data_IF_672869025783
#
_entry.id   IF_672869025783
#
_cell.length_a   1.000
_cell.length_b   1.000
_cell.length_c   1.000
_cell.angle_alpha   90.00
_cell.angle_beta   90.00
_cell.angle_gamma   90.00
#
_symmetry.space_group_name_H-M   'P 1'
#
loop_
_entity.id
_entity.type
_entity.pdbx_description
1 polymer ?
#
# COMPACT_ATOMS: atom_id res chain seq x y z
N UNK A 1 13.44 9.95 -1.34
CA UNK A 1 12.45 8.94 -1.12
C UNK A 1 11.23 9.41 -2.62
N UNK A 2 11.06 8.26 -3.32
CA UNK A 2 10.98 8.23 -4.81
C UNK A 2 8.96 8.25 -4.75
N UNK A 3 8.52 9.54 -5.16
CA UNK A 3 7.20 9.94 -5.31
C UNK A 3 6.54 8.33 -5.73
N UNK A 4 6.50 7.34 -6.42
CA UNK A 4 5.52 6.24 -6.80
C UNK A 4 5.92 5.19 -5.47
N UNK A 5 6.10 5.55 -4.72
CA UNK A 5 6.24 5.12 -3.02
C UNK A 5 4.90 4.47 -2.48
N UNK A 6 4.56 6.23 -2.73
CA UNK A 6 3.46 7.00 -2.02
C UNK A 6 2.44 6.40 -2.44
N UNK A 7 1.97 6.31 -4.15
CA UNK A 7 1.18 5.88 -4.74
C UNK A 7 0.33 4.73 -4.36
N UNK A 8 1.28 3.70 -3.70
CA UNK A 8 0.65 2.35 -3.49
C UNK A 8 0.16 1.93 -2.06
N UNK A 9 0.36 3.12 -1.51
CA UNK A 9 -0.23 3.56 -0.23
C UNK A 9 -1.85 3.64 -0.33
N UNK A 10 -2.40 4.53 -0.85
CA UNK A 10 -3.48 4.78 -0.91
C UNK A 10 -4.36 3.69 -1.75
N UNK A 11 -4.63 3.25 -2.28
CA UNK A 11 -5.08 2.44 -3.13
C UNK A 11 -5.60 1.04 -1.84
N UNK A 12 -4.44 0.89 -0.81
CA UNK A 12 -4.56 -0.90 0.26
C UNK A 12 -5.77 -0.08 0.96
N UNK A 13 -5.70 1.37 1.32
CA UNK A 13 -6.36 1.45 2.07
C UNK A 13 -7.97 1.58 1.67
N UNK A 14 -8.16 1.81 1.01
CA UNK A 14 -9.63 1.54 -0.34
C UNK A 14 -10.01 0.55 -0.14
N UNK A 15 -9.14 -0.90 -0.47
CA UNK A 15 -9.59 -1.92 -0.44
C UNK A 15 -9.65 -2.69 0.57
N UNK A 16 -8.76 -2.78 1.52
CA UNK A 16 -9.66 -2.94 3.13
C UNK A 16 -11.06 -2.63 3.42
N UNK A 17 -11.69 -1.13 3.32
CA UNK A 17 -12.41 -0.88 3.65
C UNK A 17 -13.50 -1.11 2.61
N UNK A 18 -13.39 -1.68 1.63
CA UNK A 18 -14.36 -2.31 0.65
C UNK A 18 -14.96 -3.84 0.52
N UNK A 19 -13.56 -4.37 1.24
CA UNK A 19 -13.99 -5.79 1.88
C UNK A 19 -14.52 -5.96 3.01
N UNK A 20 -14.11 -5.07 3.42
CA UNK A 20 -14.72 -5.33 5.28
C UNK A 20 -15.95 -4.31 5.68
N UNK A 21 -16.44 -3.66 4.62
CA UNK A 21 -17.90 -3.21 4.60
C UNK A 21 -19.18 -3.44 5.53
N UNK A 22 -19.33 -4.58 5.17
CA UNK A 22 -20.59 -5.53 5.02
C UNK A 22 -20.48 -5.58 6.93
N UNK A 23 -18.83 -5.60 7.69
CA UNK A 23 -19.16 -6.18 8.72
C UNK A 23 -18.65 -4.87 9.34
N UNK A 24 -17.94 -4.02 9.15
CA UNK A 24 -17.31 -2.55 9.58
C UNK A 24 -17.58 -1.45 8.88
N UNK A 25 -18.76 -1.20 9.08
CA UNK A 25 -19.50 0.08 7.83
C UNK A 25 -18.94 1.45 8.11
N UNK A 26 -18.62 1.61 9.79
CA UNK A 26 -17.84 2.43 10.09
C UNK A 26 -15.82 2.76 10.07
N UNK A 27 -15.97 1.96 8.69
CA UNK A 27 -14.36 1.78 8.18
C UNK A 27 -14.31 3.32 6.98
N UNK A 28 -15.40 3.69 6.42
CA UNK A 28 -15.62 4.67 4.83
C UNK A 28 -17.02 4.42 4.63
N UNK A 29 -16.96 5.64 3.55
CA UNK A 29 -17.99 5.90 2.75
C UNK A 29 -18.14 5.56 1.21
N UNK A 30 -18.84 5.53 0.48
CA UNK A 30 -18.45 5.54 -0.67
C UNK A 30 -18.37 7.14 -1.18
N UNK A 31 -17.87 7.27 -2.80
CA UNK A 31 -17.31 8.37 -3.12
C UNK A 31 -18.41 9.13 -3.12
N UNK A 32 -19.93 9.03 -3.86
CA UNK A 32 -21.00 9.13 -3.78
C UNK A 32 -21.15 10.06 -2.91
N UNK A 33 -21.12 9.46 -1.65
CA UNK A 33 -21.42 9.77 -0.33
C UNK A 33 -20.75 11.24 0.65
N UNK A 34 -19.57 10.44 0.35
CA UNK A 34 -18.32 11.85 0.50
C UNK A 34 -18.46 12.78 -0.66
N UNK A 35 -18.94 13.07 -1.82
CA UNK A 35 -19.14 13.82 -2.74
C UNK A 35 -20.19 14.64 -2.11
N UNK A 36 -21.47 14.29 -1.55
CA UNK A 36 -22.44 14.74 -1.10
C UNK A 36 -22.36 16.04 -0.07
N UNK A 37 -21.59 15.64 0.55
CA UNK A 37 -21.18 16.30 2.27
C UNK A 37 -20.12 17.37 1.47
N UNK A 38 -19.62 17.83 0.26
CA UNK A 38 -18.12 18.81 -0.24
C UNK A 38 -19.42 19.86 -1.05
N UNK A 39 -20.52 19.65 -1.38
CA UNK A 39 -21.31 20.17 -2.53
C UNK A 39 -21.88 21.13 -1.97
N UNK A 40 -21.42 21.71 -0.57
CA UNK A 40 -21.78 22.84 -0.05
C UNK A 40 -21.42 24.26 -0.01
N UNK A 41 -19.96 23.86 0.28
CA UNK A 41 -18.95 25.49 -0.15
C UNK A 41 -18.66 25.79 -1.29
N UNK A 42 -18.63 26.51 -2.10
CA UNK A 42 -17.67 26.78 -3.27
C UNK A 42 -15.94 26.64 -2.52
N UNK A 43 -15.86 25.70 -2.16
CA UNK A 43 -14.18 25.26 -1.79
C UNK A 43 -13.44 24.22 -3.00
N UNK A 44 -12.19 25.30 -3.74
CA UNK A 44 -11.96 24.39 -4.39
C UNK A 44 -10.78 23.74 -4.20
N UNK A 45 -11.25 22.33 -3.46
CA UNK A 45 -10.24 21.17 -2.77
C UNK A 45 -10.06 20.57 -3.97
N UNK A 46 -8.15 20.55 -4.34
CA UNK A 46 -7.63 19.74 -4.72
C UNK A 46 -8.64 17.90 -4.85
N UNK A 47 -8.71 17.49 -5.97
CA UNK A 47 -9.72 16.04 -5.73
C UNK A 47 -8.87 14.94 -5.26
N UNK A 48 -9.42 14.39 -3.79
CA UNK A 48 -8.19 13.39 -3.79
C UNK A 48 -7.94 12.46 -4.75
N UNK A 49 -6.93 12.00 -5.11
CA UNK A 49 -6.67 10.67 -5.66
C UNK A 49 -7.40 9.22 -6.52
N UNK A 50 -8.02 9.18 -4.84
CA UNK A 50 -9.61 8.45 -4.94
C UNK A 50 -10.96 9.12 -5.55
N UNK A 51 -11.23 9.92 -6.06
CA UNK A 51 -12.07 10.53 -6.07
C UNK A 51 -11.87 10.83 -8.00
N UNK A 52 -10.56 11.59 -8.44
CA UNK A 52 -10.14 11.09 -9.50
C UNK A 52 -10.14 9.74 -10.22
N UNK A 53 -9.77 9.02 -9.33
CA UNK A 53 -9.90 7.07 -9.98
C UNK A 53 -11.25 6.29 -9.98
N UNK A 54 -12.44 6.92 -8.94
CA UNK A 54 -13.64 6.32 -8.92
C UNK A 54 -14.50 6.94 -9.77
N UNK A 55 -15.28 6.37 -10.62
CA UNK A 55 -16.37 6.91 -11.15
C UNK A 55 -17.83 6.72 -9.65
N UNK A 56 -17.32 6.87 -8.88
CA UNK A 56 -18.64 7.12 -7.79
C UNK A 56 -18.56 5.60 -6.28
N UNK A 57 -17.99 4.55 -6.89
CA UNK A 57 -18.36 3.29 -6.58
C UNK A 57 -17.27 2.82 -5.59
N UNK A 58 -15.98 3.45 -5.60
CA UNK A 58 -14.77 3.34 -4.68
C UNK A 58 -15.24 4.12 -3.47
N UNK A 59 -14.87 3.35 -2.67
CA UNK A 59 -14.87 3.68 -0.65
C UNK A 59 -13.94 4.63 -0.65
N UNK A 60 -13.96 5.65 0.02
CA UNK A 60 -13.35 6.69 0.58
C UNK A 60 -12.77 6.50 2.23
N UNK A 61 -12.13 5.94 2.61
CA UNK A 61 -11.94 5.18 4.26
C UNK A 61 -11.73 6.24 4.79
N UNK A 62 -12.65 5.82 5.89
CA UNK A 62 -12.88 7.07 7.39
C UNK A 62 -11.09 7.27 8.00
N UNK A 63 -11.15 9.22 8.53
CA UNK A 63 -9.70 9.76 8.76
C UNK A 63 -9.08 8.59 9.91
N UNK A 64 -10.05 8.24 11.01
CA UNK A 64 -9.55 6.89 11.99
C UNK A 64 -8.99 5.86 11.42
N UNK A 65 -8.96 5.17 10.84
CA UNK A 65 -9.38 3.64 9.99
C UNK A 65 -7.99 4.09 9.26
N UNK A 66 -7.76 5.21 7.89
CA UNK A 66 -6.40 5.84 7.41
C UNK A 66 -4.99 5.57 8.60
N UNK A 67 -5.40 6.91 9.76
CA UNK A 67 -4.85 6.51 10.71
C UNK A 67 -4.19 4.88 11.12
N UNK A 68 -5.29 4.56 11.81
CA UNK A 68 -4.73 2.66 12.25
C UNK A 68 -3.77 2.11 11.11
N UNK A 69 -3.95 2.56 9.68
CA UNK A 69 -3.39 1.16 8.75
C UNK A 69 -1.72 2.33 8.28
N UNK A 70 -2.16 3.38 8.36
CA UNK A 70 -0.95 4.40 8.58
C UNK A 70 0.02 3.76 9.74
N UNK A 71 -0.25 3.78 10.98
CA UNK A 71 0.39 3.70 11.94
C UNK A 71 0.96 1.83 11.62
N UNK A 72 -0.31 0.93 11.23
CA UNK A 72 0.24 -0.34 10.80
C UNK A 72 1.72 -0.70 10.55
N UNK A 73 1.38 0.75 8.86
CA UNK A 73 2.42 0.41 7.79
C UNK A 73 3.50 0.79 8.22
N UNK A 74 3.76 1.76 9.14
CA UNK A 74 5.05 2.38 10.18
C UNK A 74 5.64 1.29 10.83
N UNK A 75 4.61 0.71 11.62
CA UNK A 75 5.47 -0.28 12.53
C UNK A 75 5.44 -1.73 11.58
N UNK A 76 4.89 -2.04 10.42
CA UNK A 76 5.66 -3.00 9.50
C UNK A 76 6.42 -2.82 8.98
N UNK A 77 7.04 -1.49 8.86
CA UNK A 77 8.25 -1.07 8.35
C UNK A 77 9.24 -1.06 9.35
N UNK A 78 9.23 -0.87 10.34
CA UNK A 78 10.19 -0.61 11.22
C UNK A 78 10.52 -2.33 11.92
N UNK A 79 9.60 -3.62 11.75
CA UNK A 79 9.88 -4.55 11.93
C UNK A 79 10.77 -5.22 10.92
N UNK A 80 10.36 -5.23 9.60
CA UNK A 80 10.79 -5.80 8.15
C UNK A 80 11.99 -5.39 8.03
N UNK A 81 12.48 -4.01 8.61
CA UNK A 81 13.56 -2.92 8.24
C UNK A 81 14.10 -3.20 6.42
N UNK A 82 12.63 -2.85 5.67
CA UNK A 82 12.61 -3.24 4.10
C UNK A 82 12.54 -4.60 3.85
N UNK A 83 13.26 -5.59 4.22
CA UNK A 83 13.50 -6.72 3.90
C UNK A 83 11.80 -8.00 3.76
N UNK A 84 12.10 -8.60 3.07
CA UNK A 84 10.99 -9.64 2.99
C UNK A 84 10.68 -10.69 4.17
N UNK A 85 10.01 -10.54 4.72
CA UNK A 85 10.45 -11.87 6.22
C UNK A 85 10.48 -12.94 5.49
N UNK A 86 11.07 -14.15 6.25
CA UNK A 86 11.08 -15.42 6.34
C UNK A 86 10.76 -16.14 7.03
N UNK A 87 10.07 -17.36 7.32
CA UNK A 87 9.64 -18.31 8.26
C UNK A 87 8.74 -18.50 8.13
N UNK A 88 7.67 -20.01 9.34
CA UNK A 88 6.73 -20.46 8.96
C UNK A 88 5.55 -19.61 9.86
N UNK A 89 4.63 -19.51 9.49
CA UNK A 89 3.62 -18.37 10.54
C UNK A 89 3.88 -17.02 10.37
N UNK A 90 4.78 -16.16 9.54
CA UNK A 90 5.05 -14.77 9.14
C UNK A 90 4.09 -14.04 9.21
N UNK A 91 2.57 -14.25 9.38
CA UNK A 91 1.75 -13.39 8.72
C UNK A 91 1.52 -13.49 9.79
N UNK A 92 1.10 -14.55 10.72
CA UNK A 92 0.43 -14.58 12.57
C UNK A 92 1.75 -14.20 13.27
N UNK A 93 2.52 -13.58 13.24
CA UNK A 93 3.35 -13.34 13.97
C UNK A 93 3.72 -11.60 13.87
N UNK A 94 3.38 -11.33 12.31
CA UNK A 94 3.69 -10.10 12.28
C UNK A 94 2.57 -9.28 12.85
N UNK A 95 1.36 -10.31 11.98
CA UNK A 95 0.11 -9.37 12.79
C UNK A 95 -0.10 -9.34 14.69
N UNK A 96 0.81 -9.86 15.39
CA UNK A 96 0.67 -10.34 17.06
C UNK A 96 1.31 -9.23 17.01
N UNK A 97 2.97 -8.84 16.43
CA UNK A 97 3.56 -8.04 17.08
C UNK A 97 3.48 -6.40 16.36
N UNK A 98 2.20 -6.35 15.39
CA UNK A 98 1.58 -5.03 15.34
C UNK A 98 0.17 -4.63 16.23
N UNK A 99 -0.42 -5.65 16.66
CA UNK A 99 -1.37 -5.53 17.29
C UNK A 99 -0.48 -5.66 18.48
N UNK A 100 0.16 -5.77 19.36
CA UNK A 100 0.45 -5.78 20.44
C UNK A 100 1.23 -3.95 20.69
N UNK A 101 1.30 -3.16 19.35
CA UNK A 101 2.44 -2.05 19.13
C UNK A 101 1.57 -0.92 19.09
N UNK A 102 -0.36 -1.14 18.73
CA UNK A 102 -1.14 -0.54 18.62
C UNK A 102 -2.14 -0.80 19.57
N UNK A 103 -2.93 0.47 19.83
CA UNK A 103 -4.27 0.63 20.60
C UNK A 103 -5.37 0.56 20.08
N UNK A 104 -5.72 -1.06 19.25
CA UNK A 104 -6.94 -1.01 18.42
C UNK A 104 -7.38 -1.76 18.89
N UNK A 105 -8.74 -1.92 18.49
CA UNK A 105 -9.99 -2.83 19.40
C UNK A 105 -9.31 -4.36 18.26
N UNK A 106 -9.64 -5.31 19.21
CA UNK A 106 -9.55 -6.68 18.64
C UNK A 106 -10.49 -7.08 17.62
N UNK A 107 -11.58 -6.38 17.36
CA UNK A 107 -12.59 -6.69 16.05
C UNK A 107 -11.55 -6.49 14.95
N UNK A 108 -10.69 -5.46 14.78
CA UNK A 108 -10.06 -5.00 13.74
C UNK A 108 -8.85 -6.11 13.14
N UNK A 109 -8.51 -7.35 14.05
CA UNK A 109 -7.67 -8.49 13.58
C UNK A 109 -7.91 -8.79 12.24
N UNK A 110 -8.93 -8.93 11.88
CA UNK A 110 -9.33 -9.67 10.43
C UNK A 110 -8.68 -9.07 9.45
N UNK A 111 -8.51 -7.29 9.50
CA UNK A 111 -8.39 -6.12 8.68
C UNK A 111 -6.91 -6.54 8.67
N UNK A 112 -6.46 -6.47 10.00
CA UNK A 112 -4.88 -6.22 9.79
C UNK A 112 -4.37 -7.57 9.77
N UNK A 113 -5.06 -8.47 9.75
CA UNK A 113 -4.39 -9.81 9.11
C UNK A 113 -4.21 -9.69 7.26
N UNK A 114 -5.62 -9.41 6.80
CA UNK A 114 -5.93 -8.83 5.03
C UNK A 114 -4.48 -8.13 4.92
N UNK A 115 -4.00 -7.02 5.89
CA UNK A 115 -2.99 -6.23 5.30
C UNK A 115 -1.73 -7.11 5.55
N UNK A 116 -1.59 -7.27 6.45
CA UNK A 116 0.30 -7.90 6.63
C UNK A 116 0.00 -8.48 5.39
N UNK A 117 -0.87 -9.55 4.67
CA UNK A 117 -0.88 -10.31 4.04
C UNK A 117 -0.22 -9.53 2.44
N UNK A 118 -1.02 -8.84 2.27
CA UNK A 118 -0.94 -8.08 1.24
C UNK A 118 0.29 -7.22 1.16
N UNK A 119 0.98 -6.57 2.45
CA UNK A 119 1.99 -5.80 2.21
C UNK A 119 2.83 -6.79 2.23
N UNK A 120 3.20 -7.97 2.62
CA UNK A 120 4.08 -8.98 2.23
C UNK A 120 4.25 -9.06 0.24
N UNK A 121 2.96 -9.52 0.08
CA UNK A 121 3.20 -9.53 -1.11
C UNK A 121 3.53 -8.40 -2.38
N UNK A 122 3.13 -7.57 -1.84
CA UNK A 122 2.92 -6.31 -2.83
C UNK A 122 4.85 -6.36 -2.67
N UNK A 123 6.02 -6.68 -1.52
CA UNK A 123 7.12 -6.36 -1.46
C UNK A 123 7.59 -7.25 -2.09
N UNK A 124 7.02 -8.65 -2.07
CA UNK A 124 7.57 -9.93 -2.91
C UNK A 124 7.28 -9.53 -4.51
N UNK A 125 6.46 -9.21 -4.86
CA UNK A 125 6.29 -8.73 -6.23
C UNK A 125 7.17 -7.21 -6.72
N UNK A 126 7.49 -6.44 -5.86
CA UNK A 126 8.44 -5.28 -6.05
C UNK A 126 9.57 -5.85 -6.38
N UNK A 127 9.99 -6.58 -5.33
CA UNK A 127 11.36 -7.14 -5.03
C UNK A 127 11.46 -8.34 -6.39
N UNK A 128 10.99 -8.97 -6.71
CA UNK A 128 11.01 -9.60 -8.04
C UNK A 128 10.84 -8.96 -9.52
N UNK A 129 10.37 -7.69 -9.63
CA UNK A 129 10.79 -6.92 -10.86
C UNK A 129 11.92 -6.23 -10.27
N UNK A 130 12.26 -5.46 -9.60
CA UNK A 130 13.21 -4.66 -9.00
C UNK A 130 14.60 -5.56 -9.23
N UNK A 131 14.52 -6.84 -9.06
CA UNK A 131 16.17 -7.95 -9.31
C UNK A 131 16.04 -8.44 -10.98
N UNK A 132 14.99 -8.12 -11.58
CA UNK A 132 14.59 -8.20 -13.19
C UNK A 132 14.99 -7.32 -13.86
N UNK A 133 14.85 -5.89 -13.25
CA UNK A 133 15.03 -4.39 -13.53
C UNK A 133 16.45 -4.44 -13.44
N UNK A 134 17.08 -4.91 -12.50
CA UNK A 134 18.64 -5.25 -12.16
C UNK A 134 19.70 -5.84 -13.35
N UNK A 135 19.10 -7.19 -13.50
CA UNK A 135 19.16 -7.79 -14.34
C UNK A 135 19.30 -7.67 -15.94
N UNK A 136 18.35 -6.96 -16.31
CA UNK A 136 18.66 -5.83 -17.89
C UNK A 136 19.42 -4.85 -17.96
N UNK A 137 19.57 -4.31 -16.86
CA UNK A 137 20.60 -3.21 -16.62
C UNK A 137 22.08 -3.71 -16.89
N UNK A 138 22.77 -4.65 -16.27
CA UNK A 138 23.89 -5.70 -16.09
C UNK A 138 24.01 -6.05 -17.30
N UNK A 139 23.18 -6.55 -18.31
CA UNK A 139 23.38 -6.94 -19.88
C UNK A 139 23.50 -5.76 -20.61
N UNK A 140 22.62 -4.72 -20.38
CA UNK A 140 22.71 -3.76 -21.66
C UNK A 140 24.24 -3.22 -21.22
N UNK A 141 24.90 -2.85 -20.10
CA UNK A 141 26.12 -2.16 -19.66
C UNK A 141 27.01 -2.77 -19.94
N UNK A 142 26.82 -4.53 -20.01
CA UNK A 142 28.07 -5.49 -20.78
C UNK A 142 28.11 -5.35 -22.23
N UNK A 143 26.74 -5.60 -22.98
CA UNK A 143 26.54 -5.05 -24.13
C UNK A 143 27.11 -3.29 -25.02
N UNK A 144 26.95 -2.78 -23.72
CA UNK A 144 27.36 -1.27 -24.44
C UNK A 144 29.47 -1.26 -24.63
N UNK A 145 29.36 -1.92 -23.22
CA UNK A 145 31.25 -2.27 -23.46
C UNK A 145 31.76 -3.23 -24.36
N UNK A 146 31.00 -3.93 -24.83
CA UNK A 146 31.40 -4.18 -26.04
C UNK A 146 31.50 -3.86 -27.02
N UNK A 147 30.27 -3.24 -27.58
CA UNK A 147 30.02 -2.52 -28.61
C UNK A 147 31.07 -1.24 -28.65
N UNK A 148 31.49 -0.67 -27.32
CA UNK A 148 32.35 0.12 -27.11
C UNK A 148 34.12 -0.28 -27.58
N UNK A 149 34.05 -1.56 -27.23
CA UNK A 149 35.91 -2.56 -27.14
C UNK A 149 35.56 -2.69 -28.91
N UNK A 150 34.75 -2.98 -29.70
CA UNK A 150 34.74 -2.58 -31.39
C UNK A 150 34.97 -2.06 -32.05
N UNK A 151 34.33 -0.53 -31.60
CA UNK A 151 34.82 0.93 -32.55
C UNK A 151 35.96 1.47 -32.12
N UNK A 152 36.57 0.65 -31.40
CA UNK A 152 38.32 1.18 -31.35
C UNK A 152 39.17 0.14 -31.85
N UNK A 153 38.64 -1.01 -32.65
CA UNK A 153 39.54 -1.69 -33.66
C UNK A 153 39.22 -0.56 -35.10
#
# INVERSE_FOLDING_TARGET
>A
MSARAVKNSCAAHVYYAKKYRQQFPELGCTTTVSNKFNIGEHDYLLPLLIDYLSYGGLIVPSYNFKAHIFRAERIFKKITKQKIPKGTGVVKQLLNKIMNRMSIEEKYRPVLHTFVKQRIFIRMKYANKHQQTLAAKRKASLQLKKLQKLRKL
#
